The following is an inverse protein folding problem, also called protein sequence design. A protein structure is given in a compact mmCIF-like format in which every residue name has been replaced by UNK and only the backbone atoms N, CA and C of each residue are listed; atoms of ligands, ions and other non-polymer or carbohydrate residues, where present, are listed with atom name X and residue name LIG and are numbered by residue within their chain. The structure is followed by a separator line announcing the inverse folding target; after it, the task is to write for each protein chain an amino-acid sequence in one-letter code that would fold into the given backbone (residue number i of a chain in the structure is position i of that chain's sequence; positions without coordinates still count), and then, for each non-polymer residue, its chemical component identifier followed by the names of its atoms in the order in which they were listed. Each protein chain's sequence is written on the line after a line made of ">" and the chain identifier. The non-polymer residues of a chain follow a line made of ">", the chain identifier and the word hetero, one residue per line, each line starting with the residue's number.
data_IF_317515243610
#
_entry.id   IF_317515243610
#
_cell.length_a   1.000
_cell.length_b   1.000
_cell.length_c   1.000
_cell.angle_alpha   90.00
_cell.angle_beta   90.00
_cell.angle_gamma   90.00
#
_symmetry.space_group_name_H-M   'P 1'
#
loop_
_entity.id
_entity.type
_entity.pdbx_description
1 polymer ?
#
# COMPACT_ATOMS: atom_id res chain seq x y z
N UNK A 1 -1.43 24.34 44.49
CA UNK A 1 -0.48 24.79 43.37
C UNK A 1 0.56 23.85 43.17
N UNK A 2 0.56 23.36 41.98
CA UNK A 2 1.69 22.79 41.09
C UNK A 2 1.22 22.22 39.41
N UNK A 3 1.87 23.14 39.00
CA UNK A 3 1.84 23.55 37.28
C UNK A 3 1.97 21.92 36.71
N UNK A 4 1.05 21.34 36.04
CA UNK A 4 1.16 20.56 35.10
C UNK A 4 1.53 20.82 33.54
N UNK A 5 2.78 20.55 33.29
CA UNK A 5 3.34 20.55 32.04
C UNK A 5 3.30 19.22 31.36
N UNK A 6 2.35 19.90 30.52
CA UNK A 6 2.02 19.07 29.28
C UNK A 6 3.23 18.76 27.80
N UNK A 7 4.09 18.25 28.24
CA UNK A 7 4.82 18.09 27.44
C UNK A 7 4.28 17.27 25.67
N UNK A 8 4.55 18.40 25.05
CA UNK A 8 4.10 18.10 23.86
C UNK A 8 5.10 17.45 23.45
N UNK A 9 5.06 16.35 23.00
CA UNK A 9 5.84 15.10 22.37
C UNK A 9 5.67 15.43 20.78
N UNK A 10 6.77 16.27 20.06
CA UNK A 10 6.74 16.64 18.78
C UNK A 10 7.25 15.58 18.26
N UNK A 11 7.07 14.48 17.66
CA UNK A 11 7.85 13.69 16.46
C UNK A 11 8.91 14.70 15.26
N UNK A 12 9.96 14.57 16.22
CA UNK A 12 10.84 14.76 15.05
C UNK A 12 11.33 13.76 14.30
N UNK A 13 10.67 14.00 12.84
CA UNK A 13 10.76 13.29 11.72
C UNK A 13 12.40 13.42 11.65
N UNK A 14 13.48 12.38 11.39
CA UNK A 14 14.42 11.90 10.86
C UNK A 14 14.41 12.36 9.64
N UNK A 15 15.40 13.02 8.82
CA UNK A 15 14.98 13.18 7.57
C UNK A 15 16.06 12.69 6.56
N UNK A 16 16.62 11.38 7.19
CA UNK A 16 16.75 10.25 5.94
C UNK A 16 16.05 9.44 5.71
N UNK A 17 14.74 9.14 6.61
CA UNK A 17 13.93 8.09 6.11
C UNK A 17 12.64 8.04 5.49
N UNK A 18 12.31 9.76 5.25
CA UNK A 18 11.61 10.14 4.55
C UNK A 18 12.79 10.32 2.62
N UNK A 19 13.94 10.08 2.41
CA UNK A 19 14.41 10.36 1.34
C UNK A 19 14.47 8.89 0.53
N UNK A 20 13.94 7.85 0.94
CA UNK A 20 13.94 6.46 0.11
C UNK A 20 12.66 6.19 -0.63
N UNK A 21 11.79 6.19 -0.08
CA UNK A 21 10.24 5.92 -0.47
C UNK A 21 9.86 7.34 -1.40
N UNK A 22 10.46 8.50 -0.99
CA UNK A 22 10.48 9.46 -1.84
C UNK A 22 11.54 9.50 -2.76
N UNK A 23 12.43 8.75 -2.62
CA UNK A 23 13.31 8.63 -4.32
C UNK A 23 12.65 7.16 -5.12
N UNK A 24 11.61 6.36 -4.92
CA UNK A 24 11.46 5.65 -6.07
C UNK A 24 9.94 6.31 -7.01
N UNK A 25 9.32 7.00 -6.63
CA UNK A 25 8.06 8.10 -6.78
C UNK A 25 9.33 8.82 -7.15
N UNK A 26 10.20 9.68 -6.87
CA UNK A 26 10.55 10.68 -6.97
C UNK A 26 10.80 10.95 -8.71
N UNK A 27 11.24 9.82 -9.30
CA UNK A 27 12.05 10.15 -10.94
C UNK A 27 10.22 10.02 -11.28
N UNK A 28 9.28 9.64 -11.07
CA UNK A 28 8.18 9.39 -11.69
C UNK A 28 7.29 11.24 -11.33
N UNK A 29 7.64 11.46 -10.10
CA UNK A 29 7.01 12.64 -9.72
C UNK A 29 7.82 13.83 -10.41
N UNK A 30 9.38 13.88 -10.42
CA UNK A 30 10.30 14.72 -11.05
C UNK A 30 9.62 14.68 -12.77
N UNK A 31 9.17 13.74 -13.37
CA UNK A 31 8.51 13.67 -14.84
C UNK A 31 7.71 14.09 -14.58
N UNK A 32 6.84 13.91 -13.83
CA UNK A 32 5.05 14.41 -13.94
C UNK A 32 5.35 16.18 -13.91
N UNK A 33 6.17 16.42 -12.72
CA UNK A 33 6.50 18.41 -12.64
C UNK A 33 6.49 18.67 -13.75
N UNK A 34 8.28 17.58 -14.30
CA UNK A 34 8.63 18.61 -16.03
C UNK A 34 7.72 18.66 -16.89
N UNK A 35 6.64 17.88 -16.87
CA UNK A 35 5.56 18.08 -18.13
C UNK A 35 4.70 19.29 -17.67
N UNK A 36 4.18 19.04 -16.33
CA UNK A 36 3.13 20.43 -16.10
C UNK A 36 4.02 21.46 -16.32
N UNK A 37 4.93 21.81 -15.85
CA UNK A 37 5.86 23.30 -16.01
C UNK A 37 6.10 23.19 -17.61
N UNK A 38 6.85 22.02 -18.65
CA UNK A 38 6.35 22.28 -19.81
C UNK A 38 5.29 23.26 -20.34
N UNK A 39 4.02 22.66 -20.10
CA UNK A 39 3.01 23.20 -20.19
C UNK A 39 2.75 24.58 -20.08
N UNK A 40 3.24 24.83 -19.14
CA UNK A 40 2.90 26.42 -18.55
C UNK A 40 3.63 27.17 -19.18
N UNK A 41 4.67 27.14 -19.83
CA UNK A 41 5.92 27.59 -20.33
C UNK A 41 5.01 28.16 -21.78
N UNK A 42 4.34 27.07 -22.57
CA UNK A 42 3.43 27.33 -23.76
C UNK A 42 3.27 28.59 -23.47
N UNK A 43 2.88 29.69 -25.03
CA UNK A 43 2.45 30.70 -25.46
C UNK A 43 0.85 30.35 -24.79
N UNK A 44 0.34 29.48 -25.39
CA UNK A 44 -1.03 29.59 -26.20
C UNK A 44 -1.36 28.06 -25.56
N UNK A 45 -2.21 27.84 -25.14
CA UNK A 45 -3.36 26.03 -25.31
C UNK A 45 -4.13 25.84 -25.73
N UNK A 46 -3.43 24.70 -26.68
CA UNK A 46 -4.01 24.28 -28.16
C UNK A 46 -4.46 22.78 -28.05
N UNK A 47 -4.68 22.57 -28.87
CA UNK A 47 -4.60 21.08 -28.89
C UNK A 47 -3.35 19.94 -29.05
N UNK A 48 -2.54 20.70 -29.59
CA UNK A 48 -1.01 20.08 -29.46
C UNK A 48 -0.16 20.12 -28.22
N UNK A 49 -0.51 21.25 -27.55
CA UNK A 49 0.45 21.35 -25.74
C UNK A 49 -0.11 20.19 -25.14
N UNK A 50 -1.84 20.26 -25.39
CA UNK A 50 -2.49 19.01 -24.41
C UNK A 50 -1.78 17.67 -25.19
N UNK A 51 -1.82 17.27 -26.18
CA UNK A 51 -1.59 16.19 -26.72
C UNK A 51 0.44 16.07 -26.20
N UNK A 52 1.34 17.38 -25.93
CA UNK A 52 2.11 17.04 -25.77
C UNK A 52 2.55 16.61 -24.24
N UNK A 53 1.38 16.77 -23.38
CA UNK A 53 0.86 16.76 -21.88
C UNK A 53 1.08 15.54 -21.60
N UNK A 54 -0.25 15.33 -22.47
CA UNK A 54 -0.22 13.58 -22.36
C UNK A 54 0.48 12.87 -22.96
N UNK A 55 1.49 12.83 -23.83
CA UNK A 55 2.92 12.19 -24.16
C UNK A 55 3.63 11.97 -22.98
N UNK A 56 3.93 13.53 -22.15
CA UNK A 56 5.14 12.92 -21.48
C UNK A 56 4.41 12.37 -20.14
N UNK A 57 3.28 12.83 -19.83
CA UNK A 57 2.75 12.13 -18.81
C UNK A 57 2.69 10.54 -18.87
N UNK A 58 2.11 10.13 -20.21
CA UNK A 58 1.86 8.44 -20.06
C UNK A 58 3.63 8.20 -20.20
N UNK A 59 4.02 8.71 -20.95
CA UNK A 59 5.67 8.01 -21.24
C UNK A 59 6.57 7.98 -19.82
N UNK A 60 6.33 9.14 -18.51
CA UNK A 60 6.92 8.80 -17.29
C UNK A 60 6.05 7.54 -16.28
N UNK A 61 5.00 7.36 -16.84
CA UNK A 61 3.54 5.90 -16.27
C UNK A 61 4.38 5.10 -16.80
N UNK A 62 4.54 4.93 -17.84
CA UNK A 62 5.03 3.55 -18.63
C UNK A 62 6.30 3.13 -17.93
N UNK A 63 7.38 4.36 -17.89
CA UNK A 63 8.65 4.37 -17.74
C UNK A 63 9.19 4.12 -15.88
N UNK A 64 8.03 4.19 -15.41
CA UNK A 64 7.69 3.70 -13.99
C UNK A 64 6.99 2.46 -13.90
N UNK A 65 7.24 1.44 -14.89
CA UNK A 65 6.29 0.33 -15.31
C UNK A 65 5.04 0.56 -15.00
N UNK A 66 3.91 1.20 -15.13
CA UNK A 66 2.79 1.24 -15.06
C UNK A 66 2.46 0.35 -15.90
N UNK A 67 0.86 -0.39 -16.10
CA UNK A 67 0.14 -0.84 -16.62
C UNK A 67 -0.31 0.06 -18.52
N UNK A 68 0.34 -0.92 -19.25
CA UNK A 68 0.11 0.16 -20.64
C UNK A 68 -1.88 0.41 -20.82
N UNK A 69 -2.13 -0.49 -20.66
CA UNK A 69 -3.87 -0.47 -20.42
C UNK A 69 -4.47 0.46 -19.86
N UNK A 70 -3.53 0.72 -18.26
CA UNK A 70 -4.10 1.51 -17.91
C UNK A 70 -3.73 2.89 -18.08
N UNK A 71 -2.78 3.14 -18.75
CA UNK A 71 -2.11 4.18 -18.64
C UNK A 71 -2.80 5.20 -20.60
N UNK A 72 -3.03 3.70 -21.12
CA UNK A 72 -4.23 3.83 -22.32
C UNK A 72 -5.41 4.43 -22.32
N UNK A 73 -5.66 4.08 -21.21
CA UNK A 73 -7.10 4.67 -20.47
C UNK A 73 -7.12 5.98 -19.73
N UNK A 74 -6.49 5.81 -18.97
CA UNK A 74 -5.97 7.49 -18.30
C UNK A 74 -5.92 8.20 -19.59
N UNK A 75 -5.06 8.06 -20.70
CA UNK A 75 -4.82 9.39 -21.78
C UNK A 75 -6.33 9.62 -22.46
N UNK A 76 -7.24 8.70 -22.53
CA UNK A 76 -7.91 8.89 -23.23
C UNK A 76 -9.27 9.23 -22.69
N UNK A 77 -9.23 9.07 -21.03
CA UNK A 77 -10.28 9.52 -20.79
C UNK A 77 -10.01 11.22 -20.11
N UNK A 78 -8.68 11.63 -19.99
CA UNK A 78 -8.29 13.12 -19.85
C UNK A 78 -8.48 13.74 -20.88
N UNK A 79 -7.76 13.06 -22.27
CA UNK A 79 -8.47 13.71 -23.72
C UNK A 79 -9.88 13.99 -23.90
N UNK A 80 -10.44 13.47 -23.56
CA UNK A 80 -12.11 13.57 -23.45
C UNK A 80 -12.41 14.77 -22.69
N UNK A 81 -12.28 14.65 -21.50
CA UNK A 81 -12.49 15.70 -20.69
C UNK A 81 -12.01 16.98 -20.93
N UNK A 82 -10.80 16.78 -21.53
CA UNK A 82 -10.13 17.76 -21.58
C UNK A 82 -10.89 18.59 -23.19
N UNK A 83 -11.17 18.27 -24.13
CA UNK A 83 -11.71 18.56 -25.19
C UNK A 83 -13.08 18.99 -25.00
N UNK A 84 -14.32 18.33 -24.03
CA UNK A 84 -15.21 18.58 -23.46
C UNK A 84 -14.77 20.20 -22.70
N UNK A 85 -13.76 20.42 -22.14
CA UNK A 85 -13.71 21.87 -21.08
C UNK A 85 -12.86 22.74 -22.81
N UNK A 86 -12.34 22.50 -23.86
CA UNK A 86 -12.17 23.41 -24.70
C UNK A 86 -12.83 23.48 -25.27
N UNK A 87 -13.87 22.55 -25.86
CA UNK A 87 -15.26 22.79 -26.67
C UNK A 87 -16.15 23.80 -26.04
N UNK A 88 -16.25 24.29 -24.63
CA UNK A 88 -17.59 24.82 -23.90
C UNK A 88 -17.29 26.13 -24.27
N UNK A 89 -18.01 26.66 -25.33
CA UNK A 89 -17.91 27.89 -25.75
C UNK A 89 -18.40 28.59 -24.58
N UNK A 90 -19.08 28.51 -23.94
CA UNK A 90 -19.49 29.15 -22.76
C UNK A 90 -18.21 29.42 -21.23
N UNK A 91 -17.76 28.39 -21.42
CA UNK A 91 -16.47 28.41 -20.33
C UNK A 91 -15.22 28.60 -21.48
N UNK A 92 -14.93 28.57 -22.45
CA UNK A 92 -13.83 28.75 -23.45
C UNK A 92 -13.49 30.40 -23.33
N UNK A 93 -14.59 31.32 -23.21
CA UNK A 93 -14.90 32.72 -23.12
C UNK A 93 -14.50 33.49 -21.85
N UNK A 94 -15.01 32.48 -20.78
CA UNK A 94 -14.74 33.00 -19.34
C UNK A 94 -13.61 33.27 -19.25
N UNK A 95 -12.74 32.00 -19.35
CA UNK A 95 -11.45 32.08 -18.68
C UNK A 95 -9.96 32.28 -19.64
N UNK A 96 -8.87 32.96 -18.96
CA UNK A 96 -7.93 33.17 -19.29
C UNK A 96 -7.08 32.31 -19.59
N UNK A 97 -5.96 31.93 -20.37
CA UNK A 97 -4.87 31.36 -21.05
C UNK A 97 -4.36 30.36 -19.77
N UNK A 98 -3.64 31.15 -18.65
CA UNK A 98 -3.44 30.58 -17.73
C UNK A 98 -4.36 29.94 -16.76
N UNK A 99 -5.74 29.98 -16.61
CA UNK A 99 -6.69 29.57 -16.41
C UNK A 99 -7.25 28.30 -16.63
N UNK A 100 -7.44 28.41 -18.37
CA UNK A 100 -7.54 27.43 -18.68
C UNK A 100 -6.10 26.11 -18.69
N UNK A 101 -4.73 26.43 -18.77
CA UNK A 101 -4.03 25.56 -18.25
C UNK A 101 -3.94 25.20 -16.64
N UNK A 102 -4.23 25.93 -15.90
CA UNK A 102 -4.08 25.29 -14.46
C UNK A 102 -5.71 24.11 -14.18
N UNK A 103 -6.59 24.56 -15.44
CA UNK A 103 -7.98 23.42 -15.26
C UNK A 103 -7.36 22.05 -15.79
N UNK A 104 -6.65 22.56 -16.62
CA UNK A 104 -5.89 20.85 -17.62
C UNK A 104 -5.13 19.98 -16.75
N UNK A 105 -4.14 21.23 -16.39
CA UNK A 105 -3.19 20.45 -15.03
C UNK A 105 -4.33 19.65 -13.64
N UNK A 106 -4.69 20.54 -13.09
CA UNK A 106 -5.74 20.01 -12.48
C UNK A 106 -6.72 18.69 -12.55
N UNK A 107 -7.17 18.77 -13.98
CA UNK A 107 -7.85 17.40 -14.39
C UNK A 107 -7.19 16.26 -14.87
N UNK A 108 -5.48 16.47 -14.99
CA UNK A 108 -4.56 15.58 -15.41
C UNK A 108 -4.28 14.96 -13.94
N UNK A 109 -3.81 15.93 -12.64
CA UNK A 109 -4.10 16.02 -11.60
C UNK A 109 -4.69 14.67 -11.00
N UNK A 110 -5.88 15.05 -11.11
CA UNK A 110 -7.15 14.10 -10.33
C UNK A 110 -7.39 12.56 -10.85
N UNK A 111 -6.89 12.65 -12.10
CA UNK A 111 -6.69 11.15 -13.00
C UNK A 111 -5.78 10.75 -12.12
N UNK A 112 -4.58 11.09 -12.13
CA UNK A 112 -3.35 10.07 -11.63
C UNK A 112 -3.70 10.16 -10.15
N UNK A 113 -4.16 10.92 -9.25
CA UNK A 113 -4.40 10.46 -8.10
C UNK A 113 -5.62 9.22 -8.17
N UNK A 114 -6.40 9.14 -8.85
CA UNK A 114 -7.75 7.95 -9.12
C UNK A 114 -6.53 6.77 -9.12
N UNK A 115 -5.78 7.00 -9.87
CA UNK A 115 -4.60 5.75 -10.37
C UNK A 115 -4.21 4.87 -8.42
N UNK A 116 -4.18 5.84 -7.70
CA UNK A 116 -3.63 5.32 -6.27
C UNK A 116 -4.69 5.44 -5.39
N UNK A 117 -5.54 6.41 -5.25
CA UNK A 117 -6.95 6.29 -4.30
C UNK A 117 -8.02 5.66 -4.85
N UNK A 118 -8.31 4.44 -4.60
CA UNK A 118 -9.73 3.84 -5.00
C UNK A 118 -10.98 4.77 -4.62
N UNK A 119 -10.64 6.06 -3.68
CA UNK A 119 -11.86 6.68 -3.22
C UNK A 119 -12.36 6.48 -1.79
N UNK A 120 -12.38 5.49 -1.69
CA UNK A 120 -13.03 4.95 -0.39
C UNK A 120 -12.72 5.74 1.20
N UNK A 121 -11.87 6.62 0.96
CA UNK A 121 -11.26 7.46 1.70
C UNK A 121 -10.87 6.94 3.40
N UNK A 122 -10.87 5.47 3.04
CA UNK A 122 -10.93 4.90 4.39
C UNK A 122 -9.21 4.21 4.41
N UNK A 123 -8.17 5.09 4.88
CA UNK A 123 -6.78 5.13 5.13
C UNK A 123 -6.83 4.94 6.79
N UNK A 124 -7.59 3.23 6.54
CA UNK A 124 -7.73 2.68 8.04
C UNK A 124 -6.55 1.94 9.25
N UNK A 125 -5.34 2.80 8.76
CA UNK A 125 -4.41 2.36 9.59
C UNK A 125 -4.61 2.64 11.32
N UNK A 126 -5.76 3.53 11.37
CA UNK A 126 -5.78 4.03 12.83
C UNK A 126 -6.88 2.79 13.35
N UNK A 127 -6.66 2.17 14.14
CA UNK A 127 -7.72 0.85 14.74
C UNK A 127 -8.01 1.85 16.05
N UNK A 128 -9.78 1.48 16.19
CA UNK A 128 -10.39 2.01 17.59
C UNK A 128 -9.92 1.65 18.91
N UNK A 129 -9.68 1.95 19.73
CA UNK A 129 -8.73 1.84 20.88
C UNK A 129 -10.35 0.99 21.64
N UNK A 130 -10.16 0.27 22.60
CA UNK A 130 -11.29 -0.23 23.39
C UNK A 130 -11.68 -1.55 22.67
N UNK A 131 -11.53 -1.94 21.09
CA UNK A 131 -11.48 -2.90 20.92
C UNK A 131 -10.17 -4.04 20.30
N UNK A 132 -10.49 -5.19 19.64
CA UNK A 132 -9.28 -6.09 19.87
C UNK A 132 -9.92 -6.29 17.79
N UNK A 133 -8.35 -6.02 17.84
CA UNK A 133 -8.44 -6.62 15.92
C UNK A 133 -7.66 -7.23 15.47
N UNK A 134 -7.84 -8.18 14.91
CA UNK A 134 -7.41 -9.18 14.14
C UNK A 134 -6.84 -8.56 12.90
N UNK A 135 -5.22 -8.71 12.72
CA UNK A 135 -5.06 -8.55 10.95
C UNK A 135 -4.53 -9.97 10.69
N UNK A 136 -4.86 -9.92 9.43
CA UNK A 136 -4.39 -11.33 8.43
C UNK A 136 -3.14 -10.60 7.02
N UNK A 137 -2.24 -11.24 7.37
CA UNK A 137 -1.20 -11.08 6.58
C UNK A 137 -1.74 -12.14 5.75
N UNK A 138 -1.52 -11.54 4.26
CA UNK A 138 -1.41 -12.49 2.89
C UNK A 138 -0.88 -11.91 1.72
N UNK A 139 -0.39 -12.95 0.66
CA UNK A 139 0.72 -12.79 -0.27
C UNK A 139 1.36 -13.80 -0.13
N UNK A 140 2.06 -13.78 -1.43
CA UNK A 140 3.07 -14.84 -2.05
C UNK A 140 4.90 -15.09 -1.13
N UNK A 141 5.03 -16.63 -1.08
CA UNK A 141 6.14 -16.68 -0.47
C UNK A 141 7.38 -15.33 -1.07
N UNK A 142 8.03 -14.69 -0.30
CA UNK A 142 9.51 -13.89 -0.47
C UNK A 142 8.86 -12.77 -0.45
N UNK A 143 7.32 -12.60 -0.45
CA UNK A 143 7.16 -10.92 -0.37
C UNK A 143 7.44 -10.09 0.93
N UNK A 144 7.89 -10.77 2.16
CA UNK A 144 8.50 -10.05 3.33
C UNK A 144 7.46 -10.31 3.88
N UNK A 145 5.90 -10.93 4.46
CA UNK A 145 4.91 -10.75 4.90
C UNK A 145 5.86 -10.84 6.38
N UNK A 146 6.62 -12.04 6.69
CA UNK A 146 6.94 -11.52 8.00
C UNK A 146 7.55 -10.69 8.45
N UNK A 147 8.32 -10.31 7.82
CA UNK A 147 8.79 -9.17 8.49
C UNK A 147 8.25 -7.66 8.66
N UNK A 148 7.21 -7.26 7.20
CA UNK A 148 6.29 -6.81 7.74
C UNK A 148 4.78 -7.03 8.62
N UNK A 149 4.84 -8.32 9.27
CA UNK A 149 4.07 -8.65 10.49
C UNK A 149 4.89 -7.48 11.47
N UNK A 150 5.97 -8.07 11.75
CA UNK A 150 6.87 -7.57 12.77
C UNK A 150 7.21 -5.94 12.80
N UNK A 151 7.28 -4.94 11.99
CA UNK A 151 6.91 -4.02 11.67
C UNK A 151 5.57 -3.39 11.82
N UNK A 152 4.54 -4.02 11.74
CA UNK A 152 3.39 -3.25 11.77
C UNK A 152 2.84 -3.34 13.14
N UNK A 153 3.60 -4.50 14.03
CA UNK A 153 3.32 -4.66 15.16
C UNK A 153 4.05 -4.13 15.92
N UNK A 154 5.09 -3.55 16.05
CA UNK A 154 6.35 -2.52 16.61
C UNK A 154 5.63 -1.23 16.39
N UNK A 155 4.99 -1.12 15.58
CA UNK A 155 4.52 0.08 14.73
C UNK A 155 3.33 0.85 15.81
N UNK A 156 2.12 -0.54 16.03
CA UNK A 156 1.20 -0.25 16.87
C UNK A 156 0.92 -0.06 18.37
N UNK A 157 2.79 -1.06 18.48
CA UNK A 157 3.00 -1.07 20.03
C UNK A 157 3.56 0.52 20.76
N UNK A 158 4.22 0.82 19.94
CA UNK A 158 5.16 2.30 20.00
C UNK A 158 3.77 3.14 19.99
N UNK A 159 2.49 3.04 19.59
CA UNK A 159 1.26 3.44 19.72
C UNK A 159 0.56 3.44 20.72
N UNK A 160 0.68 2.47 21.79
CA UNK A 160 0.34 2.17 22.85
C UNK A 160 -0.57 1.39 23.11
N UNK A 161 -0.73 0.53 21.70
CA UNK A 161 -1.19 -1.05 21.82
C UNK A 161 -0.89 -2.17 22.38
N UNK A 162 -1.44 -2.61 22.85
CA UNK A 162 -0.80 -4.32 23.11
C UNK A 162 -0.66 -4.95 22.29
N UNK A 163 0.31 -5.34 21.19
CA UNK A 163 0.24 -6.30 19.77
C UNK A 163 0.93 -7.61 20.06
N UNK A 164 0.40 -8.79 19.64
CA UNK A 164 0.67 -9.89 19.34
C UNK A 164 1.27 -10.59 17.67
N UNK A 165 2.00 -11.42 17.73
CA UNK A 165 2.50 -11.74 16.66
C UNK A 165 1.78 -13.33 16.51
N UNK A 166 1.10 -13.93 15.86
CA UNK A 166 0.99 -15.36 15.38
C UNK A 166 1.40 -16.24 14.15
N UNK A 167 1.91 -17.15 14.31
CA UNK A 167 2.82 -17.90 13.36
C UNK A 167 1.99 -18.41 12.80
N UNK A 168 1.29 -18.76 11.49
CA UNK A 168 0.33 -19.78 10.44
C UNK A 168 1.00 -20.28 9.61
N UNK A 169 2.30 -19.61 9.52
CA UNK A 169 2.99 -20.42 8.45
C UNK A 169 3.63 -21.89 8.88
N UNK A 170 2.73 -22.36 8.48
CA UNK A 170 3.53 -24.04 8.80
C UNK A 170 4.16 -24.66 7.27
N UNK A 171 4.05 -24.47 6.93
CA UNK A 171 5.07 -24.77 5.55
C UNK A 171 6.28 -24.26 5.16
N UNK A 172 7.25 -23.53 5.70
CA UNK A 172 8.30 -23.10 5.39
C UNK A 172 8.41 -23.48 6.78
N UNK A 173 9.81 -24.26 6.68
CA UNK A 173 11.00 -24.73 7.51
C UNK A 173 11.39 -23.66 8.40
N UNK A 174 11.37 -23.31 9.10
CA UNK A 174 12.58 -22.34 9.86
C UNK A 174 11.19 -21.49 10.72
N UNK A 175 10.12 -21.12 9.80
CA UNK A 175 9.24 -19.88 9.87
C UNK A 175 8.89 -19.16 11.16
N UNK A 176 8.51 -20.72 11.85
CA UNK A 176 7.96 -20.03 12.90
C UNK A 176 9.87 -19.07 14.17
N UNK A 177 10.98 -19.98 13.38
CA UNK A 177 12.12 -19.30 14.46
C UNK A 177 12.42 -17.97 13.75
N UNK A 178 12.03 -17.90 12.33
CA UNK A 178 12.13 -16.22 11.62
C UNK A 178 11.29 -15.05 12.72
N UNK A 179 9.75 -15.69 12.82
CA UNK A 179 8.91 -15.26 13.77
C UNK A 179 9.39 -14.56 15.00
N UNK A 180 9.70 -15.46 15.73
CA UNK A 180 10.25 -15.59 17.18
C UNK A 180 11.47 -15.26 17.56
N UNK A 181 12.24 -14.94 16.18
CA UNK A 181 13.30 -13.63 16.48
C UNK A 181 13.14 -12.45 16.24
N UNK A 182 12.49 -12.46 14.88
CA UNK A 182 11.71 -11.04 14.56
C UNK A 182 11.23 -10.25 16.32
N UNK A 183 10.34 -11.05 16.32
CA UNK A 183 9.53 -10.58 17.58
C UNK A 183 10.13 -10.65 18.64
N UNK A 184 11.20 -11.24 19.13
CA UNK A 184 12.19 -11.44 20.53
C UNK A 184 12.71 -9.85 20.39
N UNK A 185 13.13 -9.78 18.86
CA UNK A 185 14.35 -8.81 18.49
C UNK A 185 13.14 -7.13 19.14
N UNK A 186 12.31 -7.00 18.63
CA UNK A 186 11.20 -6.23 18.76
C UNK A 186 10.65 -6.25 20.04
N UNK A 187 10.76 -6.91 21.52
CA UNK A 187 9.68 -7.29 22.30
C UNK A 187 8.78 -7.21 22.02
N UNK A 188 7.87 -8.19 21.37
CA UNK A 188 6.41 -8.12 20.77
C UNK A 188 6.07 -9.55 21.21
N UNK A 189 5.41 -10.23 22.32
CA UNK A 189 4.76 -11.33 22.59
C UNK A 189 4.54 -11.95 21.00
N UNK A 190 4.40 -13.21 21.11
CA UNK A 190 4.42 -14.67 20.10
C UNK A 190 3.69 -14.96 20.47
N UNK A 191 3.13 -16.17 19.17
CA UNK A 191 2.42 -17.30 19.54
C UNK A 191 2.60 -18.17 18.01
N UNK A 192 3.19 -19.28 18.23
CA UNK A 192 3.20 -20.61 17.40
C UNK A 192 3.59 -21.88 17.73
N UNK A 193 3.96 -22.94 16.98
CA UNK A 193 4.14 -24.10 17.48
C UNK A 193 4.97 -25.08 16.78
N UNK A 194 5.80 -25.53 17.31
CA UNK A 194 6.74 -26.67 16.50
C UNK A 194 6.07 -28.11 15.69
N UNK A 195 5.09 -28.63 16.74
CA UNK A 195 4.32 -30.02 16.16
C UNK A 195 2.85 -29.63 16.05
N UNK A 196 2.43 -28.74 15.95
CA UNK A 196 1.09 -28.28 14.98
C UNK A 196 1.40 -27.79 13.54
N UNK A 197 1.08 -28.87 13.07
CA UNK A 197 0.91 -28.61 11.49
C UNK A 197 -0.31 -28.11 10.68
N UNK A 198 -1.74 -27.76 11.40
CA UNK A 198 -2.71 -27.52 11.16
C UNK A 198 -2.48 -25.77 11.08
N UNK A 199 -2.58 -25.07 10.27
CA UNK A 199 -2.52 -23.25 10.43
C UNK A 199 -3.69 -22.57 11.07
N UNK A 200 -4.64 -23.37 10.18
CA UNK A 200 -5.83 -22.77 11.08
C UNK A 200 -5.96 -23.47 12.45
N UNK A 201 -5.94 -24.28 13.27
CA UNK A 201 -5.47 -24.78 14.47
C UNK A 201 -4.26 -23.76 15.42
N UNK A 202 -3.40 -23.40 14.98
CA UNK A 202 -2.82 -22.39 15.09
C UNK A 202 -3.02 -21.11 15.10
N UNK A 203 -3.66 -20.99 13.79
CA UNK A 203 -4.25 -19.34 14.21
C UNK A 203 -5.00 -19.24 15.22
N UNK A 204 -6.12 -20.43 14.91
CA UNK A 204 -7.50 -20.11 16.34
C UNK A 204 -6.82 -20.04 17.60
N UNK A 205 -5.85 -21.03 18.33
CA UNK A 205 -5.09 -20.90 19.32
C UNK A 205 -4.65 -19.24 19.68
N UNK A 206 -3.55 -19.28 18.53
CA UNK A 206 -2.69 -18.00 18.88
C UNK A 206 -3.90 -16.45 19.29
N UNK A 207 -4.68 -16.64 18.46
CA UNK A 207 -5.60 -15.36 18.33
C UNK A 207 -6.37 -15.65 19.68
N UNK A 208 -7.02 -16.89 20.06
CA UNK A 208 -7.54 -16.80 21.52
C UNK A 208 -7.28 -16.46 22.55
N UNK A 209 -5.72 -17.38 22.87
CA UNK A 209 -4.71 -16.93 23.48
C UNK A 209 -4.46 -15.55 23.82
N UNK A 210 -4.50 -14.68 22.43
CA UNK A 210 -4.38 -13.16 22.86
C UNK A 210 -5.41 -12.32 22.74
N UNK A 211 -6.79 -12.24 22.85
CA UNK A 211 -7.85 -12.14 23.16
C UNK A 211 -8.39 -12.22 24.44
N UNK A 212 -7.83 -13.27 25.15
CA UNK A 212 -8.28 -14.08 26.33
C UNK A 212 -7.16 -12.99 27.34
N UNK A 213 -6.20 -12.99 27.03
CA UNK A 213 -5.15 -11.91 27.58
C UNK A 213 -5.06 -10.10 27.19
N UNK A 214 -6.34 -9.94 26.79
CA UNK A 214 -6.68 -8.54 26.02
C UNK A 214 -5.89 -8.01 25.51
N UNK A 215 -4.95 -8.47 24.35
CA UNK A 215 -4.41 -7.90 23.26
C UNK A 215 -5.51 -6.95 22.44
N UNK A 216 -5.09 -5.77 22.31
CA UNK A 216 -5.81 -4.61 21.34
C UNK A 216 -5.65 -5.58 19.91
N UNK A 217 -4.07 -5.72 19.37
CA UNK A 217 -3.63 -5.87 17.94
C UNK A 217 -3.38 -7.19 17.99
N UNK A 218 -3.71 -8.10 17.24
CA UNK A 218 -3.32 -9.36 16.74
C UNK A 218 -2.89 -9.67 15.27
N UNK A 219 -1.66 -10.12 15.20
CA UNK A 219 -1.11 -9.94 13.46
C UNK A 219 -1.05 -11.51 13.61
N UNK A 220 -1.95 -11.89 12.13
CA UNK A 220 -1.39 -13.56 12.13
C UNK A 220 -0.64 -13.38 10.66
N UNK A 221 0.50 -13.86 10.93
CA UNK A 221 1.48 -14.15 9.91
C UNK A 221 1.07 -15.19 9.08
N UNK A 222 0.66 -15.45 7.49
CA UNK A 222 0.01 -17.18 6.73
C UNK A 222 1.38 -17.28 5.92
N UNK A 223 1.04 -18.52 5.61
CA UNK A 223 1.98 -19.23 4.97
C UNK A 223 1.96 -18.28 3.23
N UNK A 224 3.22 -18.33 2.44
CA UNK A 224 3.31 -17.86 1.03
C UNK A 224 3.60 -18.54 -0.09
N UNK A 225 2.88 -19.30 -0.16
CA UNK A 225 3.13 -20.90 -1.48
C UNK A 225 3.26 -19.96 -2.47
N UNK A 226 4.34 -20.75 -3.36
CA UNK A 226 4.29 -20.30 -4.95
C UNK A 226 2.85 -20.23 -5.93
N UNK A 227 3.01 -19.26 -6.84
CA UNK A 227 2.01 -18.71 -7.34
C UNK A 227 0.44 -19.96 -7.68
N UNK A 228 -0.79 -19.47 -7.56
CA UNK A 228 -1.28 -19.98 -8.06
C UNK A 228 -2.08 -21.60 -7.72
N UNK A 229 -1.38 -21.68 -6.11
CA UNK A 229 -1.60 -23.23 -5.28
C UNK A 229 -3.19 -23.12 -4.78
N UNK A 230 -4.36 -23.87 -5.52
CA UNK A 230 -5.74 -23.45 -5.00
C UNK A 230 -5.60 -23.89 -3.65
N UNK A 231 -4.82 -24.70 -2.77
CA UNK A 231 -4.42 -25.18 -1.57
C UNK A 231 -4.22 -24.04 -0.67
N UNK A 232 -2.97 -22.68 -1.29
CA UNK A 232 -2.91 -21.78 -0.69
C UNK A 232 -4.36 -21.05 -0.10
N UNK A 233 -4.77 -20.83 -0.99
CA UNK A 233 -6.31 -19.79 -1.52
C UNK A 233 -7.55 -20.12 -0.36
N UNK A 234 -7.49 -21.60 -0.50
CA UNK A 234 -8.33 -22.79 0.55
C UNK A 234 -7.47 -22.28 1.91
N UNK A 235 -6.47 -22.40 1.95
CA UNK A 235 -6.06 -22.31 3.75
C UNK A 235 -6.45 -21.14 4.21
N UNK A 236 -5.68 -20.08 3.24
CA UNK A 236 -6.35 -18.29 3.55
C UNK A 236 -7.85 -18.40 4.12
N UNK A 237 -8.74 -18.93 2.73
CA UNK A 237 -10.40 -18.79 3.14
C UNK A 237 -10.43 -19.34 4.86
N UNK A 238 -10.06 -20.56 4.85
CA UNK A 238 -10.40 -21.72 6.45
C UNK A 238 -9.35 -20.98 7.27
N UNK A 239 -8.40 -20.01 7.27
CA UNK A 239 -7.68 -19.10 8.74
C UNK A 239 -8.98 -18.15 8.38
N UNK A 240 -8.97 -17.48 7.89
CA UNK A 240 -10.02 -16.42 8.06
C UNK A 240 -11.35 -16.33 8.60
N UNK A 241 -11.75 -17.70 8.09
CA UNK A 241 -13.39 -17.85 8.80
C UNK A 241 -12.94 -18.28 10.20
N UNK A 242 -11.67 -19.21 10.78
CA UNK A 242 -11.62 -19.16 11.96
C UNK A 242 -11.31 -18.13 12.81
N UNK A 243 -10.14 -16.91 12.32
CA UNK A 243 -9.98 -15.80 12.99
C UNK A 243 -10.67 -14.88 13.17
N UNK A 244 -11.77 -14.65 12.21
CA UNK A 244 -12.46 -13.75 12.04
C UNK A 244 -11.60 -11.91 11.86
N UNK A 245 -10.68 -12.00 10.95
CA UNK A 245 -9.50 -10.61 11.08
C UNK A 245 -10.86 -9.33 10.82
N UNK A 246 -10.69 -8.41 11.30
CA UNK A 246 -11.51 -7.21 11.18
C UNK A 246 -10.29 -6.34 10.19
N UNK A 247 -8.96 -6.77 9.64
CA UNK A 247 -8.72 -6.45 8.41
C UNK A 247 -7.60 -7.40 7.80
N UNK A 248 -7.48 -7.86 6.45
CA UNK A 248 -6.72 -8.67 5.48
C UNK A 248 -5.81 -7.72 4.72
N UNK A 249 -4.51 -7.72 4.72
CA UNK A 249 -3.80 -7.56 4.66
C UNK A 249 -2.67 -7.39 3.64
N UNK A 250 -2.75 -7.73 2.27
CA UNK A 250 -1.90 -8.26 0.91
C UNK A 250 -0.33 -7.65 0.90
N UNK A 251 0.52 -8.25 1.46
CA UNK A 251 1.74 -7.72 1.23
C UNK A 251 2.27 -8.08 -0.56
N UNK A 252 2.50 -7.11 -0.43
CA UNK A 252 3.23 -6.47 -2.32
C UNK A 252 4.51 -6.10 -2.79
N UNK A 253 5.42 -7.27 -3.22
CA UNK A 253 6.67 -6.95 -3.43
C UNK A 253 6.70 -5.55 -4.81
N UNK A 254 6.96 -4.88 -4.72
CA UNK A 254 7.07 -3.75 -5.31
C UNK A 254 8.29 -4.45 -6.43
N UNK A 255 9.17 -4.91 -6.63
CA UNK A 255 10.58 -5.24 -7.35
C UNK A 255 9.88 -6.03 -8.50
N UNK A 256 8.57 -6.89 -8.20
CA UNK A 256 8.35 -7.92 -9.04
C UNK A 256 7.42 -7.27 -10.40
N UNK A 257 7.30 -5.71 -10.50
CA UNK A 257 7.46 -4.79 -11.44
C UNK A 257 5.25 -5.04 -12.12
N UNK A 258 4.83 -5.28 -13.35
CA UNK A 258 3.91 -5.30 -14.03
C UNK A 258 3.34 -7.27 -13.43
N UNK A 259 3.99 -7.92 -12.98
CA UNK A 259 3.36 -8.87 -12.38
C UNK A 259 2.66 -8.97 -11.08
N UNK A 260 3.16 -7.50 -10.61
CA UNK A 260 2.27 -7.23 -9.27
C UNK A 260 0.42 -7.33 -9.23
N UNK A 261 0.34 -6.57 -10.30
CA UNK A 261 -0.91 -6.93 -10.69
C UNK A 261 -1.99 -7.83 -10.61
N UNK A 262 -1.59 -8.85 -11.58
CA UNK A 262 -2.11 -10.41 -12.10
C UNK A 262 -2.30 -11.19 -10.61
N UNK A 263 -0.73 -11.01 -9.58
CA UNK A 263 -0.73 -11.12 -8.38
C UNK A 263 -2.68 -11.06 -7.53
N UNK A 264 -2.11 -9.23 -7.59
CA UNK A 264 -3.56 -9.10 -6.84
C UNK A 264 -4.58 -9.42 -6.89
N UNK A 265 -4.75 -8.96 -8.41
CA UNK A 265 -5.96 -9.73 -8.61
C UNK A 265 -6.48 -10.90 -8.64
N UNK A 266 -5.23 -11.78 -8.44
CA UNK A 266 -5.67 -13.43 -8.13
C UNK A 266 -6.14 -13.77 -7.14
N UNK A 267 -5.28 -12.97 -6.00
CA UNK A 267 -5.45 -12.92 -4.20
C UNK A 267 -6.93 -12.22 -3.87
N UNK A 268 -7.34 -11.29 -4.92
CA UNK A 268 -8.98 -10.45 -4.50
C UNK A 268 -9.63 -11.18 -5.05
N UNK A 269 -9.83 -12.45 -5.91
CA UNK A 269 -10.85 -12.89 -6.49
C UNK A 269 -10.91 -14.19 -5.94
N UNK A 270 -9.54 -14.95 -4.82
CA UNK A 270 -9.68 -16.17 -3.88
C UNK A 270 -10.04 -15.32 -2.42
N UNK A 271 -9.53 -14.66 -2.14
CA UNK A 271 -9.65 -14.03 -0.53
C UNK A 271 -9.51 -12.66 -0.62
N UNK A 272 -10.75 -12.32 -0.15
CA UNK A 272 -10.62 -10.72 -0.15
C UNK A 272 -9.91 -9.88 0.58
N UNK A 273 -9.01 -8.99 0.17
CA UNK A 273 -7.83 -7.92 1.35
C UNK A 273 -8.77 -6.57 1.04
N UNK A 274 -8.48 -6.25 2.11
CA UNK A 274 -9.35 -4.72 1.96
C UNK A 274 -7.85 -3.82 2.50
N UNK A 275 -6.55 -4.37 2.38
CA UNK A 275 -5.61 -3.02 2.23
C UNK A 275 -4.53 -3.43 1.44
N UNK A 276 -3.63 -2.77 1.19
CA UNK A 276 -1.98 -3.33 0.81
C UNK A 276 -0.65 -2.66 1.73
N UNK A 277 -0.08 -3.60 1.66
CA UNK A 277 1.31 -3.23 2.21
C UNK A 277 2.64 -3.62 1.33
N UNK A 278 3.07 -2.27 0.89
CA UNK A 278 4.50 -2.37 -0.44
C UNK A 278 5.13 -2.51 0.14
N UNK A 279 6.36 -3.67 -0.14
CA UNK A 279 7.61 -3.64 0.20
C UNK A 279 8.30 -2.98 -0.70
N UNK A 280 10.14 -3.71 -0.74
CA UNK A 280 10.96 -3.39 -1.56
C UNK A 280 10.93 -2.88 -2.37
N UNK A 281 10.54 -1.10 -2.06
CA UNK A 281 10.76 0.18 -2.38
C UNK A 281 12.20 0.68 -2.30
N UNK A 282 13.10 0.58 -1.57
CA UNK A 282 13.85 0.91 -1.55
C UNK A 282 15.59 0.55 -2.28
N UNK A 283 14.62 -0.59 -3.27
CA UNK A 283 16.08 -1.13 -4.43
C UNK A 283 15.33 -0.42 -5.77
N UNK A 284 15.66 -1.01 -6.82
CA UNK A 284 15.49 -0.73 -7.78
C UNK A 284 13.84 -0.80 -8.65
N UNK A 285 13.14 -1.03 -7.58
CA UNK A 285 11.53 -0.99 -7.82
C UNK A 285 10.95 0.41 -8.34
N UNK A 286 10.13 0.25 -9.46
CA UNK A 286 9.98 1.15 -10.05
C UNK A 286 8.58 1.95 -9.66
N UNK A 287 7.95 0.98 -8.92
CA UNK A 287 6.35 1.78 -8.12
C UNK A 287 5.26 1.58 -8.70
N UNK A 288 5.53 1.44 -10.14
CA UNK A 288 4.61 0.71 -11.14
C UNK A 288 3.64 -0.45 -10.97
N UNK A 289 4.06 -1.23 -10.77
CA UNK A 289 3.36 -2.14 -10.37
C UNK A 289 2.23 -1.91 -9.11
N UNK A 290 3.06 -1.47 -8.52
CA UNK A 290 1.88 -1.18 -7.23
C UNK A 290 0.74 -0.10 -7.61
N UNK A 291 0.84 0.69 -8.01
CA UNK A 291 -0.01 1.66 -8.67
C UNK A 291 -1.08 0.99 -9.99
N UNK A 292 -0.25 -0.22 -10.59
CA UNK A 292 -1.63 -0.84 -11.11
C UNK A 292 -2.35 -2.29 -10.54
N UNK A 293 -1.48 -2.46 -8.93
CA UNK A 293 -2.58 -3.44 -8.19
C UNK A 293 -3.63 -2.34 -7.67
N UNK A 294 -3.44 -1.17 -7.20
CA UNK A 294 -4.36 -0.56 -6.30
C UNK A 294 -5.36 -0.18 -7.61
N UNK A 295 -4.77 0.18 -8.99
CA UNK A 295 -6.05 0.55 -9.69
C UNK A 295 -7.13 -0.71 -10.33
N UNK A 296 -6.32 -1.78 -10.43
CA UNK A 296 -7.18 -3.09 -10.81
C UNK A 296 -7.69 -4.00 -9.93
N UNK A 297 -7.33 -3.46 -8.09
CA UNK A 297 -8.15 -4.15 -7.13
C UNK A 297 -9.38 -3.33 -6.21
N UNK A 298 -9.06 -1.58 -6.54
CA UNK A 298 -9.56 -1.33 -6.12
C UNK A 298 -9.22 -1.02 -4.68
N UNK A 299 -7.97 -1.66 -4.09
CA UNK A 299 -8.03 -1.63 -2.79
C UNK A 299 -6.34 -0.69 -2.56
N UNK A 300 -7.18 0.24 -1.43
CA UNK A 300 -5.95 1.23 -0.87
C UNK A 300 -4.29 0.57 -0.87
N UNK A 301 -3.39 1.25 -0.88
CA UNK A 301 -2.00 1.14 0.00
C UNK A 301 -2.32 1.65 1.48
N UNK A 302 -2.18 0.96 2.07
CA UNK A 302 -1.44 1.58 3.69
C UNK A 302 -0.34 1.85 4.64
N UNK A 303 0.65 0.89 4.29
CA UNK A 303 1.76 0.61 4.51
C UNK A 303 2.68 0.93 3.39
N UNK A 304 3.87 1.43 3.97
CA UNK A 304 5.12 1.26 3.15
C UNK A 304 6.00 0.57 3.59
N UNK A 305 7.00 -0.39 3.52
CA UNK A 305 8.28 -0.98 3.92
C UNK A 305 9.44 0.05 3.03
N UNK A 306 10.17 0.32 3.76
CA UNK A 306 11.13 1.44 3.45
C UNK A 306 12.46 0.97 3.55
N UNK A 307 12.30 -0.17 3.81
CA UNK A 307 14.09 -0.78 4.22
C UNK A 307 13.78 -1.99 4.59
N UNK A 308 14.90 -2.53 5.10
CA UNK A 308 15.33 -4.56 6.02
C UNK A 308 14.99 -4.00 7.69
N UNK A 309 15.05 -2.78 8.36
CA UNK A 309 15.22 -2.60 9.63
C UNK A 309 13.77 -2.68 10.01
N UNK A 310 13.47 -2.97 10.94
CA UNK A 310 12.01 -3.32 11.92
C UNK A 310 11.41 -2.02 12.11
N UNK A 311 12.23 -0.67 12.11
CA UNK A 311 11.79 0.53 12.06
C UNK A 311 11.15 1.12 10.69
N UNK A 312 11.33 0.45 9.50
CA UNK A 312 11.38 1.26 8.03
C UNK A 312 10.17 0.80 7.84
N UNK A 313 9.11 1.85 8.26
CA UNK A 313 7.96 1.11 8.14
C UNK A 313 7.30 2.97 7.92
N UNK A 314 6.18 2.97 6.85
CA UNK A 314 5.39 4.60 6.80
C UNK A 314 4.36 4.40 6.41
N UNK A 315 3.37 4.69 7.00
CA UNK A 315 1.79 5.04 6.40
C UNK A 315 1.92 5.71 5.20
N UNK A 316 1.18 5.25 4.28
CA UNK A 316 0.84 5.71 2.29
C UNK A 316 -0.10 6.58 2.94
N UNK A 317 0.11 7.72 2.28
CA UNK A 317 -1.45 9.35 2.57
C UNK A 317 -1.24 9.81 1.79
#
# INVERSE_FOLDING_TARGET
>A
RANAHTASVVDEKNPSDQRVAIMVLADLGRRLNQAFSDLQRQPILDAASVDQLLKDVCSALLASDVNVRLVQKLRQDVKDEVSSLLNDKGKAESYTDAQRKHQVQRIVFDYLVKLVDPGDGSTKHRLDKGHQHVIMFVGLQGSGKTTSCTKLALWYQKRGYRTGLVCADTFRAGAFDQLKQNAAKARIPFYGSYTETDPVAIASAGVTSFKKNRFDVIIVDTSGRHKQEKDLFAEMVDISRAVKPSQTIMVLDASIGQAAEAQCRAFKEAADFGAMFVTKLDGHAKGGGAISAVASTQTPIIFIGTGEHVHDLEPFR
#
